data_IF_690910017813
#
_entry.id   IF_690910017813
#
_cell.length_a   1.000
_cell.length_b   1.000
_cell.length_c   1.000
_cell.angle_alpha   90.00
_cell.angle_beta   90.00
_cell.angle_gamma   90.00
#
_symmetry.space_group_name_H-M   'P 1'
#
loop_
_entity.id
_entity.type
_entity.pdbx_description
1 polymer ?
#
# COMPACT_ATOMS: atom_id res chain seq x y z
N UNK A 1 -14.69 -21.23 -15.94
CA UNK A 1 -13.79 -22.29 -15.04
C UNK A 1 -14.02 -21.50 -13.41
N UNK A 2 -15.13 -22.30 -12.64
CA UNK A 2 -15.01 -21.77 -11.37
C UNK A 2 -14.03 -22.32 -10.48
N UNK A 3 -13.44 -21.10 -9.79
CA UNK A 3 -12.47 -21.91 -8.61
C UNK A 3 -12.95 -20.97 -7.47
N UNK A 4 -13.04 -22.31 -6.70
CA UNK A 4 -13.68 -22.24 -5.40
C UNK A 4 -12.80 -21.97 -4.11
N UNK A 5 -12.86 -20.96 -4.33
CA UNK A 5 -11.46 -19.90 -3.38
C UNK A 5 -12.30 -20.12 -1.75
N UNK A 6 -11.90 -21.32 -0.70
CA UNK A 6 -12.61 -21.11 0.87
C UNK A 6 -11.38 -20.57 1.73
N UNK A 7 -11.88 -19.08 2.08
CA UNK A 7 -11.13 -18.28 3.30
C UNK A 7 -11.70 -18.79 4.68
N UNK A 8 -10.66 -19.69 4.96
CA UNK A 8 -10.63 -19.81 6.43
C UNK A 8 -9.89 -18.55 7.17
N UNK A 9 -11.16 -17.66 8.22
CA UNK A 9 -10.58 -16.88 9.12
C UNK A 9 -10.49 -17.85 10.53
N UNK A 10 -9.47 -18.23 10.78
CA UNK A 10 -9.31 -18.68 11.98
C UNK A 10 -8.90 -18.15 13.15
N UNK A 11 -9.53 -17.92 13.60
CA UNK A 11 -9.23 -16.95 15.50
C UNK A 11 -8.48 -18.29 15.79
N UNK A 12 -7.38 -17.82 16.21
CA UNK A 12 -6.17 -18.52 17.13
C UNK A 12 -7.62 -18.52 18.87
N UNK A 13 -7.43 -20.55 18.36
CA UNK A 13 -7.81 -20.83 19.76
C UNK A 13 -7.24 -22.28 20.60
N UNK A 14 -7.02 -21.88 21.41
CA UNK A 14 -5.65 -23.17 22.12
C UNK A 14 -6.83 -24.17 22.31
N UNK A 15 -6.72 -25.66 22.16
CA UNK A 15 -6.87 -26.66 22.93
C UNK A 15 -6.34 -27.01 23.67
N UNK A 16 -7.19 -26.50 25.32
CA UNK A 16 -6.86 -27.73 26.17
C UNK A 16 -8.36 -28.48 26.70
N UNK A 17 -7.90 -29.62 26.96
CA UNK A 17 -9.06 -30.31 27.37
C UNK A 17 -10.06 -30.77 28.61
N UNK A 18 -10.96 -30.47 28.28
CA UNK A 18 -11.92 -31.12 30.13
C UNK A 18 -12.41 -30.74 30.81
N UNK A 19 -13.37 -30.49 31.12
CA UNK A 19 -14.21 -30.82 32.16
C UNK A 19 -16.02 -29.86 32.03
N UNK A 20 -16.89 -30.08 32.45
CA UNK A 20 -18.38 -29.85 32.82
C UNK A 20 -18.55 -29.48 33.76
N UNK A 21 -18.80 -27.90 34.10
CA UNK A 21 -19.67 -28.07 35.37
C UNK A 21 -20.64 -26.45 35.22
N UNK A 22 -21.74 -26.50 35.39
CA UNK A 22 -22.30 -25.09 34.87
C UNK A 22 -22.72 -24.14 35.84
N UNK A 23 -23.08 -22.89 35.69
CA UNK A 23 -23.72 -21.96 36.05
C UNK A 23 -23.02 -20.62 37.26
N UNK A 24 -23.24 -19.70 36.93
CA UNK A 24 -24.32 -18.50 36.57
C UNK A 24 -23.67 -17.06 35.83
N UNK A 25 -24.58 -16.79 35.20
CA UNK A 25 -24.61 -15.35 34.24
C UNK A 25 -24.34 -14.56 35.34
N UNK A 26 -23.21 -13.30 34.77
CA UNK A 26 -22.71 -11.98 35.14
C UNK A 26 -23.06 -11.03 33.63
N UNK A 27 -23.60 -10.53 33.54
CA UNK A 27 -22.95 -9.27 32.46
C UNK A 27 -22.82 -9.34 30.93
N UNK A 28 -24.04 -9.11 30.27
CA UNK A 28 -23.74 -8.10 28.97
C UNK A 28 -23.30 -6.98 29.13
N UNK A 29 -21.68 -6.50 28.56
CA UNK A 29 -21.39 -5.22 27.86
C UNK A 29 -21.56 -5.36 26.77
N UNK A 30 -22.58 -4.49 26.15
CA UNK A 30 -22.63 -4.41 24.71
C UNK A 30 -21.62 -3.80 24.26
N UNK A 31 -20.37 -4.61 23.80
CA UNK A 31 -19.33 -4.09 22.77
C UNK A 31 -19.49 -4.28 21.21
N UNK A 32 -20.40 -2.93 20.77
CA UNK A 32 -20.71 -2.85 19.49
C UNK A 32 -18.97 -3.09 18.60
N UNK A 33 -19.56 -4.43 17.70
CA UNK A 33 -18.82 -5.40 16.77
C UNK A 33 -18.28 -3.68 15.96
N UNK A 34 -17.36 -3.35 15.66
CA UNK A 34 -17.14 -2.87 14.57
C UNK A 34 -16.41 -3.73 13.49
N UNK A 35 -17.17 -4.51 12.87
CA UNK A 35 -16.89 -5.13 11.61
C UNK A 35 -16.36 -4.23 10.63
N UNK A 36 -15.85 -4.01 10.54
CA UNK A 36 -14.29 -2.91 9.75
C UNK A 36 -13.63 -4.30 8.94
N UNK A 37 -14.39 -4.99 8.16
CA UNK A 37 -13.84 -5.56 7.24
C UNK A 37 -13.08 -4.65 6.30
N UNK A 38 -11.81 -4.53 6.61
CA UNK A 38 -10.61 -3.93 5.59
C UNK A 38 -11.03 -4.59 4.26
N UNK A 39 -11.96 -3.68 3.60
CA UNK A 39 -11.83 -3.87 2.24
C UNK A 39 -10.30 -3.69 1.54
N UNK A 40 -10.04 -4.44 0.32
CA UNK A 40 -8.86 -4.62 0.06
C UNK A 40 -8.63 -2.95 -0.75
N UNK A 41 -7.31 -2.98 -0.53
CA UNK A 41 -6.34 -1.76 -0.60
C UNK A 41 -6.72 -1.19 -2.42
N UNK A 42 -7.12 0.23 -1.89
CA UNK A 42 -6.69 1.23 -3.82
C UNK A 42 -5.03 1.30 -3.67
N UNK A 43 -4.37 0.62 -4.02
CA UNK A 43 -3.18 0.84 -4.42
C UNK A 43 -2.50 2.09 -5.27
N UNK A 44 -1.62 3.00 -4.76
CA UNK A 44 -1.41 4.44 -5.50
C UNK A 44 -0.37 3.76 -6.53
N UNK A 45 -0.02 4.38 -7.74
CA UNK A 45 0.70 4.21 -8.21
C UNK A 45 2.04 4.84 -8.03
N UNK A 46 2.79 3.54 -7.70
CA UNK A 46 4.29 3.82 -7.10
C UNK A 46 5.13 4.20 -8.48
N UNK A 47 4.73 3.22 -9.70
CA UNK A 47 5.43 3.80 -10.91
C UNK A 47 5.43 5.50 -10.91
N UNK A 48 4.40 6.10 -10.57
CA UNK A 48 4.71 7.50 -10.96
C UNK A 48 5.23 7.98 -9.24
N UNK A 49 6.16 9.01 -9.99
CA UNK A 49 6.88 10.26 -8.93
C UNK A 49 5.43 10.69 -8.30
N UNK A 50 4.09 11.09 -8.67
CA UNK A 50 3.87 12.13 -7.83
C UNK A 50 2.60 10.77 -7.12
N UNK A 51 2.74 9.50 -7.25
CA UNK A 51 1.84 8.65 -5.79
C UNK A 51 0.65 8.96 -6.40
N UNK A 52 0.27 8.74 -7.33
CA UNK A 52 -1.55 9.34 -7.77
C UNK A 52 -2.42 7.88 -8.06
N UNK A 53 -3.27 7.58 -7.65
CA UNK A 53 -4.40 6.81 -7.83
C UNK A 53 -4.55 6.26 -9.47
N UNK A 54 -4.84 5.17 -9.64
CA UNK A 54 -5.33 4.99 -11.25
C UNK A 54 -5.88 5.82 -11.74
N UNK A 55 -7.35 5.94 -11.34
CA UNK A 55 -8.39 6.82 -11.96
C UNK A 55 -8.12 8.18 -11.78
N UNK A 56 -7.33 8.77 -10.71
CA UNK A 56 -6.30 10.06 -10.93
C UNK A 56 -5.63 10.55 -11.88
N UNK A 57 -4.58 9.40 -12.26
CA UNK A 57 -3.48 9.49 -13.57
C UNK A 57 -4.24 9.92 -15.06
N UNK A 58 -3.92 10.68 -15.63
CA UNK A 58 -4.30 10.75 -17.07
C UNK A 58 -3.63 10.23 -17.82
N UNK A 59 -2.67 9.39 -17.59
CA UNK A 59 -1.93 8.14 -18.59
C UNK A 59 -2.95 6.64 -17.83
N UNK A 60 -2.90 5.78 -19.20
CA UNK A 60 -3.75 4.75 -18.99
C UNK A 60 -2.75 3.75 -18.32
N UNK A 61 -3.34 3.46 -16.82
CA UNK A 61 -2.11 2.66 -16.06
C UNK A 61 -3.68 1.36 -15.19
N UNK A 62 -3.37 0.41 -15.62
CA UNK A 62 -3.53 -0.78 -15.19
C UNK A 62 -3.38 -1.27 -13.72
N UNK A 63 -4.02 -1.82 -13.16
CA UNK A 63 -3.51 -1.85 -11.50
C UNK A 63 -4.03 -3.25 -11.00
N UNK A 64 -3.73 -4.41 -10.38
CA UNK A 64 -3.82 -5.37 -10.11
C UNK A 64 -3.65 -5.75 -8.64
N UNK A 65 -4.72 -5.29 -7.54
CA UNK A 65 -4.16 -5.90 -6.46
C UNK A 65 -4.98 -6.43 -5.28
N UNK A 66 -4.63 -6.46 -4.48
CA UNK A 66 -5.63 -7.22 -3.24
C UNK A 66 -6.99 -7.91 -3.75
N UNK A 67 -7.85 -8.55 -3.20
CA UNK A 67 -8.84 -9.72 -3.79
C UNK A 67 -9.03 -9.96 -5.10
N UNK A 68 -8.35 -8.68 -6.48
CA UNK A 68 -8.76 -9.24 -7.54
C UNK A 68 -7.09 -9.80 -8.49
N UNK A 69 -5.94 -8.83 -7.43
CA UNK A 69 -4.90 -9.94 -7.64
C UNK A 69 -4.94 -10.98 -7.24
N UNK A 70 -5.33 -11.88 -5.84
CA UNK A 70 -5.10 -12.85 -5.33
C UNK A 70 -6.22 -13.99 -6.34
N UNK A 71 -7.16 -13.48 -7.01
CA UNK A 71 -7.93 -14.49 -7.89
C UNK A 71 -7.21 -14.74 -8.89
N UNK A 72 -6.69 -13.88 -9.58
CA UNK A 72 -6.22 -13.89 -11.05
C UNK A 72 -4.79 -14.45 -11.00
N UNK A 73 -3.86 -14.20 -10.27
CA UNK A 73 -2.50 -14.67 -10.32
C UNK A 73 -2.58 -16.35 -10.09
N UNK A 74 -1.55 -16.76 -11.37
CA UNK A 74 -0.92 -17.77 -12.01
C UNK A 74 0.19 -18.18 -11.37
N UNK A 75 0.44 -18.93 -12.22
CA UNK A 75 2.20 -19.99 -12.10
C UNK A 75 3.07 -18.78 -12.77
N UNK A 76 2.92 -17.80 -14.00
CA UNK A 76 3.21 -17.27 -14.65
C UNK A 76 2.79 -16.16 -14.81
N UNK A 77 3.59 -14.46 -15.10
CA UNK A 77 3.37 -13.57 -14.91
C UNK A 77 2.77 -13.02 -16.49
N UNK A 78 2.57 -13.61 -17.24
CA UNK A 78 1.79 -13.42 -18.71
C UNK A 78 0.64 -13.70 -18.62
N UNK A 79 0.48 -14.79 -17.83
CA UNK A 79 -1.23 -15.02 -17.76
C UNK A 79 -1.76 -14.79 -16.59
N UNK A 80 -0.98 -14.26 -15.53
CA UNK A 80 -1.65 -13.55 -14.51
C UNK A 80 -2.16 -12.23 -14.64
N UNK A 81 -1.78 -11.69 -15.91
CA UNK A 81 -1.98 -10.23 -16.81
C UNK A 81 -3.09 -10.19 -17.84
N UNK A 82 -3.26 -11.63 -18.16
CA UNK A 82 -4.21 -12.35 -19.43
C UNK A 82 -5.68 -11.69 -19.23
N UNK A 83 -6.07 -11.02 -20.35
CA UNK A 83 -7.35 -10.15 -20.11
C UNK A 83 -7.04 -8.84 -19.83
N UNK A 84 -6.29 -8.45 -19.44
CA UNK A 84 -6.13 -7.39 -19.17
C UNK A 84 -6.45 -6.45 -20.40
N UNK A 85 -6.89 -5.23 -20.29
CA UNK A 85 -6.95 -4.22 -21.23
C UNK A 85 -5.87 -3.85 -22.53
N UNK A 86 -5.76 -4.89 -23.62
CA UNK A 86 -4.82 -4.22 -24.45
C UNK A 86 -3.40 -4.78 -23.91
N UNK A 87 -3.33 -5.98 -22.76
CA UNK A 87 -2.26 -6.91 -22.72
C UNK A 87 -2.73 -8.52 -23.00
N UNK A 88 -1.82 -9.01 -23.87
CA UNK A 88 -1.89 -10.55 -24.30
C UNK A 88 -0.44 -11.37 -23.28
N UNK A 89 0.14 -12.44 -23.98
CA UNK A 89 0.85 -12.75 -23.14
C UNK A 89 1.28 -13.83 -23.89
N UNK A 90 2.72 -14.33 -24.52
CA UNK A 90 3.29 -15.27 -25.13
C UNK A 90 3.71 -16.07 -24.10
N UNK A 91 3.65 -17.31 -24.36
CA UNK A 91 3.73 -18.66 -23.52
C UNK A 91 4.55 -19.84 -23.93
N UNK A 92 5.69 -20.57 -23.10
CA UNK A 92 6.10 -21.61 -23.36
C UNK A 92 5.84 -22.56 -22.82
N UNK A 93 5.06 -22.98 -22.59
CA UNK A 93 4.11 -24.26 -21.72
C UNK A 93 3.65 -23.59 -20.47
N UNK A 94 3.74 -24.45 -19.13
CA UNK A 94 3.25 -24.04 -18.15
C UNK A 94 4.26 -23.31 -17.29
N UNK A 95 5.53 -23.27 -17.73
CA UNK A 95 6.53 -22.70 -16.51
C UNK A 95 7.07 -21.59 -16.82
N UNK A 96 6.84 -21.04 -18.16
CA UNK A 96 7.29 -19.67 -18.88
C UNK A 96 6.58 -19.05 -19.55
N UNK A 97 5.92 -17.53 -19.35
CA UNK A 97 5.02 -16.67 -20.06
C UNK A 97 5.42 -15.43 -19.68
N UNK A 98 5.27 -14.28 -20.79
CA UNK A 98 5.79 -12.85 -20.38
C UNK A 98 4.54 -12.03 -21.26
N UNK A 99 4.42 -10.93 -21.01
CA UNK A 99 3.58 -10.20 -21.05
C UNK A 99 3.77 -9.70 -22.71
N UNK A 100 2.76 -9.36 -23.32
CA UNK A 100 2.97 -9.05 -24.49
C UNK A 100 1.33 -7.54 -24.63
N UNK A 101 1.90 -6.29 -24.49
CA UNK A 101 1.60 -5.20 -24.75
C UNK A 101 0.86 -4.60 -26.24
N UNK A 102 0.35 -4.34 -26.47
CA UNK A 102 -0.39 -3.90 -27.98
C UNK A 102 0.55 -5.01 -28.96
N UNK A 103 1.11 -5.90 -28.91
CA UNK A 103 1.48 -6.88 -29.67
C UNK A 103 3.38 -6.64 -29.69
N UNK A 104 3.92 -6.26 -28.59
CA UNK A 104 5.16 -5.60 -28.36
C UNK A 104 5.40 -6.96 -26.53
N UNK A 105 6.44 -7.28 -26.96
CA UNK A 105 6.79 -8.26 -25.95
C UNK A 105 8.15 -7.66 -25.58
N UNK A 106 9.25 -8.43 -24.50
CA UNK A 106 10.41 -8.61 -24.44
C UNK A 106 11.23 -8.33 -25.86
N UNK A 107 12.19 -7.55 -25.99
CA UNK A 107 12.67 -6.77 -24.89
C UNK A 107 12.08 -5.08 -24.79
N UNK A 108 11.01 -5.13 -25.62
CA UNK A 108 10.10 -3.37 -25.94
C UNK A 108 9.49 -3.44 -24.66
N UNK A 109 9.02 -4.54 -23.64
CA UNK A 109 8.03 -4.28 -22.67
C UNK A 109 8.99 -4.77 -21.40
N UNK A 110 9.09 -3.73 -20.60
CA UNK A 110 10.41 -3.81 -19.48
C UNK A 110 9.44 -4.19 -18.44
N UNK A 111 9.94 -4.89 -17.28
CA UNK A 111 9.68 -5.75 -16.41
C UNK A 111 10.05 -5.31 -14.95
N UNK A 112 9.77 -4.74 -14.18
CA UNK A 112 10.19 -4.19 -12.87
C UNK A 112 9.78 -4.77 -11.63
N UNK A 113 10.42 -4.83 -10.49
CA UNK A 113 10.35 -4.83 -9.23
C UNK A 113 10.48 -3.52 -8.66
N UNK A 114 9.43 -2.89 -7.82
CA UNK A 114 9.37 -2.05 -7.08
C UNK A 114 9.89 -0.53 -7.99
N UNK A 115 9.55 -0.30 -9.29
CA UNK A 115 10.30 0.84 -9.84
C UNK A 115 12.11 -0.03 -10.42
N UNK A 116 12.57 -0.81 -9.78
CA UNK A 116 13.67 -1.67 -10.91
C UNK A 116 13.93 -2.26 -11.70
N UNK A 117 14.89 -2.50 -12.69
CA UNK A 117 14.54 -3.64 -13.92
C UNK A 117 14.92 -5.00 -13.10
N UNK A 118 14.19 -5.98 -13.71
CA UNK A 118 14.93 -7.07 -13.03
C UNK A 118 15.60 -7.47 -14.22
N UNK A 119 16.66 -8.18 -14.12
CA UNK A 119 17.62 -8.64 -14.74
C UNK A 119 17.62 -10.19 -15.08
N UNK A 120 16.96 -10.67 -15.86
CA UNK A 120 16.41 -11.85 -16.14
C UNK A 120 16.80 -12.10 -17.60
N UNK A 121 16.57 -13.68 -17.95
CA UNK A 121 16.54 -14.14 -19.34
C UNK A 121 15.33 -14.18 -20.22
N UNK A 122 14.53 -13.98 -19.65
CA UNK A 122 13.16 -13.80 -20.11
C UNK A 122 13.31 -12.82 -21.48
N UNK A 123 14.09 -11.81 -21.13
CA UNK A 123 14.34 -10.56 -22.19
C UNK A 123 14.83 -11.13 -23.31
N UNK A 124 15.34 -12.18 -23.57
CA UNK A 124 16.80 -12.89 -24.40
C UNK A 124 15.39 -14.12 -25.20
N UNK A 125 15.05 -14.88 -24.24
CA UNK A 125 14.29 -15.64 -24.92
C UNK A 125 13.10 -16.24 -24.48
N UNK A 126 11.97 -16.51 -24.35
CA UNK A 126 10.68 -16.64 -24.49
C UNK A 126 10.48 -18.50 -23.43
N UNK A 127 11.33 -19.06 -23.67
CA UNK A 127 11.75 -20.26 -22.65
C UNK A 127 12.23 -19.95 -21.42
N UNK A 128 12.69 -18.68 -20.79
CA UNK A 128 12.97 -18.75 -19.69
C UNK A 128 11.92 -17.71 -19.28
N UNK A 129 11.31 -18.32 -17.80
CA UNK A 129 10.42 -17.31 -17.22
C UNK A 129 11.03 -16.19 -16.42
N UNK A 130 9.74 -15.28 -16.60
CA UNK A 130 10.14 -13.62 -15.90
C UNK A 130 10.49 -14.32 -14.31
N UNK A 131 11.43 -14.03 -13.75
CA UNK A 131 12.31 -13.90 -12.45
C UNK A 131 11.28 -13.43 -11.26
N UNK A 132 9.93 -13.74 -10.92
CA UNK A 132 9.13 -13.33 -10.38
C UNK A 132 8.21 -14.02 -9.53
N UNK A 133 8.00 -14.44 -8.57
CA UNK A 133 6.62 -15.48 -8.14
C UNK A 133 5.17 -14.21 -7.96
N UNK A 134 4.43 -14.90 -9.05
CA UNK A 134 3.06 -14.08 -8.72
C UNK A 134 2.58 -14.07 -7.39
N UNK A 135 2.60 -14.96 -6.80
CA UNK A 135 1.86 -15.43 -5.64
C UNK A 135 2.39 -14.70 -4.16
N UNK A 136 3.43 -13.95 -4.89
CA UNK A 136 4.23 -12.82 -3.54
C UNK A 136 3.92 -11.67 -3.63
N UNK A 137 3.55 -11.34 -4.48
CA UNK A 137 3.34 -10.48 -5.08
C UNK A 137 1.45 -9.32 -4.68
N UNK A 138 1.88 -8.63 -3.95
CA UNK A 138 1.21 -7.93 -3.56
C UNK A 138 0.01 -6.69 -4.47
N UNK A 139 0.97 -6.08 -5.84
CA UNK A 139 0.71 -5.69 -6.69
C UNK A 139 1.14 -5.67 -8.05
N UNK A 140 0.44 -5.59 -8.59
CA UNK A 140 1.13 -4.96 -10.59
C UNK A 140 0.68 -4.01 -10.91
N UNK A 141 1.43 -3.08 -11.67
CA UNK A 141 0.86 -1.59 -12.38
C UNK A 141 1.06 -2.36 -13.54
N UNK A 142 0.65 -2.35 -14.62
CA UNK A 142 1.16 -2.07 -16.02
C UNK A 142 0.68 -0.43 -16.36
N UNK A 143 1.95 0.26 -17.20
CA UNK A 143 2.30 1.41 -17.68
C UNK A 143 2.39 1.39 -19.19
N UNK A 144 1.75 2.24 -19.79
CA UNK A 144 1.34 2.62 -21.42
C UNK A 144 1.09 3.93 -21.53
N UNK A 145 2.42 3.69 -22.93
CA UNK A 145 2.53 5.32 -23.10
C UNK A 145 3.23 5.96 -22.42
N UNK A 146 2.78 7.15 -21.89
CA UNK A 146 4.19 8.60 -21.48
C UNK A 146 4.43 8.25 -20.13
N UNK A 147 3.91 7.52 -19.52
CA UNK A 147 4.59 7.10 -18.23
C UNK A 147 5.69 5.84 -18.33
N UNK A 148 5.86 5.19 -19.11
CA UNK A 148 6.84 4.19 -19.42
C UNK A 148 8.50 5.33 -19.45
N UNK A 149 8.72 6.70 -19.82
CA UNK A 149 9.35 7.62 -19.71
C UNK A 149 10.07 7.82 -18.68
N UNK A 150 9.63 7.09 -17.46
CA UNK A 150 10.69 7.45 -16.40
C UNK A 150 11.40 6.11 -16.65
N UNK A 151 11.38 4.83 -17.14
CA UNK A 151 12.06 3.33 -17.30
C UNK A 151 12.91 3.47 -18.45
N UNK A 152 13.47 4.60 -18.98
CA UNK A 152 14.02 4.47 -20.17
C UNK A 152 13.74 3.86 -21.62
N UNK A 153 14.47 4.00 -22.66
CA UNK A 153 14.42 3.89 -24.02
C UNK A 153 13.82 2.02 -23.72
N UNK A 154 13.92 1.61 -23.35
CA UNK A 154 13.10 -0.38 -23.49
C UNK A 154 11.77 -0.24 -23.24
N UNK A 155 11.01 0.63 -22.58
CA UNK A 155 9.90 0.35 -22.66
C UNK A 155 8.78 1.20 -23.35
N UNK A 156 9.08 0.91 -24.36
CA UNK A 156 8.52 1.36 -25.85
C UNK A 156 6.74 0.75 -26.14
N UNK A 157 6.98 -0.82 -25.58
CA UNK A 157 5.43 -1.15 -25.26
C UNK A 157 4.68 -0.93 -24.20
N UNK A 158 5.18 -0.50 -23.10
CA UNK A 158 4.97 -0.28 -22.07
C UNK A 158 5.82 -0.54 -21.04
N UNK A 159 5.41 -0.60 -19.35
CA UNK A 159 6.11 -1.16 -18.50
C UNK A 159 5.13 -2.07 -17.27
N UNK A 160 5.68 -3.50 -16.67
CA UNK A 160 4.94 -3.75 -15.87
C UNK A 160 5.84 -4.04 -14.16
N UNK A 161 5.15 -3.40 -13.55
CA UNK A 161 5.55 -2.50 -12.18
C UNK A 161 5.38 -3.46 -11.54
N UNK A 162 6.41 -4.35 -10.76
CA UNK A 162 5.75 -6.04 -9.94
C UNK A 162 6.20 -5.13 -8.64
N UNK A 163 4.90 -5.38 -7.79
CA UNK A 163 4.95 -4.95 -6.41
C UNK A 163 5.16 -6.00 -5.57
N UNK A 164 6.51 -6.27 -4.51
CA UNK A 164 6.31 -7.17 -3.48
C UNK A 164 6.55 -6.61 -2.28
N UNK A 165 6.67 -7.61 -1.51
CA UNK A 165 6.50 -7.13 0.05
C UNK A 165 8.04 -7.40 0.60
N UNK A 166 9.22 -7.76 0.03
CA UNK A 166 10.29 -7.89 0.10
C UNK A 166 10.97 -7.22 1.33
N UNK A 167 11.01 -5.93 1.17
CA UNK A 167 11.23 -4.72 2.06
C UNK A 167 10.19 -4.25 2.65
N UNK A 168 10.15 -4.61 3.91
CA UNK A 168 9.32 -3.82 4.79
C UNK A 168 9.15 -2.18 4.67
N UNK A 169 8.36 -1.51 4.25
CA UNK A 169 8.08 0.07 4.54
C UNK A 169 7.62 0.87 5.78
N UNK A 170 7.29 -0.09 6.71
CA UNK A 170 6.88 0.37 7.90
C UNK A 170 6.97 -0.82 8.92
N UNK A 171 7.15 -0.33 10.38
CA UNK A 171 6.79 -1.55 11.36
C UNK A 171 5.70 -2.03 11.93
N UNK A 172 5.52 -2.81 11.93
CA UNK A 172 4.36 -3.45 11.96
C UNK A 172 3.33 -3.42 13.60
N UNK A 173 2.13 -2.33 13.57
CA UNK A 173 2.08 -1.95 14.91
C UNK A 173 1.57 -2.93 16.33
N UNK A 174 1.89 -3.92 15.72
CA UNK A 174 2.16 -4.92 17.20
C UNK A 174 3.36 -5.85 17.00
N UNK A 175 4.22 -5.36 16.43
CA UNK A 175 5.88 -5.79 16.32
C UNK A 175 5.72 -7.38 15.54
N UNK A 176 3.90 -7.66 15.18
CA UNK A 176 5.00 -8.54 14.44
C UNK A 176 3.35 -8.50 13.03
N UNK A 177 3.84 -9.00 11.83
CA UNK A 177 2.37 -9.45 10.74
C UNK A 177 2.76 -10.42 10.58
N UNK A 178 1.61 -11.39 9.63
CA UNK A 178 2.05 -12.53 8.65
C UNK A 178 0.75 -12.94 7.65
N UNK A 179 1.33 -13.24 6.55
CA UNK A 179 0.46 -13.96 5.79
C UNK A 179 0.21 -15.65 5.35
N UNK A 180 -0.74 -15.93 5.20
CA UNK A 180 -0.45 -17.71 4.60
C UNK A 180 -1.55 -17.88 4.03
N UNK A 181 -1.46 -18.73 2.43
CA UNK A 181 -1.82 -18.93 1.37
C UNK A 181 -2.12 -20.23 1.20
N UNK A 182 -3.12 -21.39 0.85
CA UNK A 182 -2.74 -22.45 0.14
C UNK A 182 -3.83 -22.52 -1.28
N UNK A 183 -3.39 -23.13 -2.31
CA UNK A 183 -4.50 -23.45 -3.78
C UNK A 183 -4.13 -24.69 -4.10
N UNK A 184 -5.39 -25.06 -4.62
CA UNK A 184 -5.51 -26.04 -5.22
C UNK A 184 -6.48 -26.06 -6.69
N UNK A 185 -5.47 -26.74 -7.56
CA UNK A 185 -5.94 -26.61 -8.88
C UNK A 185 -6.17 -27.50 -9.50
N UNK A 186 -7.15 -28.14 -10.20
CA UNK A 186 -7.47 -29.54 -11.40
C UNK A 186 -7.39 -29.36 -12.62
N UNK A 187 -7.06 -28.20 -12.87
CA UNK A 187 -6.20 -28.89 -15.09
C UNK A 187 -5.22 -29.24 -14.83
N UNK A 188 -4.29 -29.07 -13.80
CA UNK A 188 -3.00 -28.94 -13.88
C UNK A 188 -2.96 -29.95 -12.32
N UNK A 189 -3.12 -30.42 -11.31
CA UNK A 189 -3.64 -30.94 -10.46
C UNK A 189 -2.80 -30.44 -9.05
N UNK A 190 -2.74 -28.55 -9.47
CA UNK A 190 -1.78 -27.66 -8.79
C UNK A 190 -1.89 -27.94 -7.36
N UNK A 191 -1.22 -27.70 -6.15
CA UNK A 191 -1.20 -27.52 -5.01
C UNK A 191 0.07 -26.50 -4.74
N UNK A 192 -0.15 -25.35 -3.90
CA UNK A 192 0.55 -24.02 -3.64
C UNK A 192 0.35 -23.66 -2.00
N UNK A 193 1.40 -23.53 -1.53
CA UNK A 193 1.37 -22.74 -0.18
C UNK A 193 2.43 -21.71 -0.22
N UNK A 194 1.70 -20.41 0.01
CA UNK A 194 2.67 -19.39 0.38
C UNK A 194 2.59 -19.14 2.16
N UNK A 195 3.61 -18.74 2.40
CA UNK A 195 3.74 -18.23 3.64
C UNK A 195 4.43 -16.73 4.22
N UNK A 196 4.27 -16.22 4.87
CA UNK A 196 4.95 -14.67 5.17
C UNK A 196 4.69 -14.41 6.70
N UNK A 197 6.15 -13.76 6.94
CA UNK A 197 6.15 -13.26 8.57
C UNK A 197 7.00 -12.17 8.53
N UNK A 198 6.67 -11.07 8.92
CA UNK A 198 7.46 -9.28 9.03
C UNK A 198 7.08 -9.41 10.64
N UNK A 199 8.45 -8.98 11.37
CA UNK A 199 8.58 -9.04 12.59
C UNK A 199 9.39 -7.50 12.97
N UNK A 200 9.16 -6.77 13.49
CA UNK A 200 9.64 -5.41 13.83
C UNK A 200 10.28 -4.98 15.55
N UNK A 201 11.34 -4.59 15.74
CA UNK A 201 11.67 -4.72 16.70
C UNK A 201 12.49 -2.91 16.80
N UNK A 202 12.10 -2.11 17.42
CA UNK A 202 12.85 -1.00 17.33
C UNK A 202 12.24 -0.02 16.22
N UNK A 203 13.58 0.19 15.25
CA UNK A 203 13.19 0.95 14.48
C UNK A 203 13.83 -0.33 12.68
N UNK A 204 14.13 -1.84 13.73
CA UNK A 204 14.53 -2.38 12.36
C UNK A 204 13.41 -3.40 12.03
N UNK A 205 12.56 -3.64 10.84
CA UNK A 205 12.01 -4.98 10.10
C UNK A 205 12.37 -5.68 9.31
N UNK A 206 12.03 -6.83 9.49
CA UNK A 206 12.25 -8.08 8.83
C UNK A 206 11.46 -9.11 8.63
N UNK A 207 11.07 -8.87 7.44
CA UNK A 207 10.72 -10.01 6.57
C UNK A 207 11.05 -11.80 5.97
N UNK A 208 10.40 -12.53 6.31
CA UNK A 208 10.55 -13.79 5.41
C UNK A 208 9.53 -14.22 5.10
N UNK A 209 9.51 -14.76 3.50
CA UNK A 209 8.30 -15.04 3.05
C UNK A 209 8.83 -16.21 1.99
N UNK A 210 8.12 -17.06 1.34
CA UNK A 210 8.36 -18.15 0.20
C UNK A 210 7.04 -18.61 0.25
N UNK A 211 7.16 -19.33 -1.46
CA UNK A 211 5.97 -20.09 -1.70
C UNK A 211 6.84 -21.30 -2.00
N UNK A 212 5.68 -22.77 -2.51
CA UNK A 212 6.05 -23.81 -2.89
C UNK A 212 4.89 -24.66 -3.78
N UNK A 213 4.86 -24.67 -4.73
CA UNK A 213 3.87 -25.10 -5.73
C UNK A 213 4.65 -26.20 -6.49
N UNK A 214 3.50 -27.38 -6.69
CA UNK A 214 4.09 -28.28 -7.37
C UNK A 214 2.74 -28.23 -8.19
N UNK A 215 2.79 -28.39 -9.68
CA UNK A 215 1.54 -28.90 -10.69
C UNK A 215 2.40 -30.04 -11.74
N UNK A 216 1.67 -30.73 -11.97
CA UNK A 216 1.49 -31.65 -12.84
C UNK A 216 1.06 -31.33 -14.46
N UNK A 217 1.56 -31.86 -15.58
CA UNK A 217 1.28 -32.04 -16.96
C UNK A 217 -0.42 -30.86 -17.27
N UNK A 218 -0.76 -29.94 -17.88
CA UNK A 218 -1.76 -29.64 -17.79
C UNK A 218 -2.61 -30.33 -18.78
N UNK A 219 -3.80 -30.65 -18.83
CA UNK A 219 -5.25 -31.71 -19.43
C UNK A 219 -5.53 -30.48 -20.76
N UNK A 220 -5.83 -30.84 -22.18
CA UNK A 220 -6.09 -31.06 -23.11
C UNK A 220 -6.63 -31.46 -23.92
N UNK A 221 -7.76 -30.96 -24.74
CA UNK A 221 -9.03 -32.09 -25.32
C UNK A 221 -8.86 -32.70 -26.27
N UNK A 222 -9.14 -34.07 -25.96
CA UNK A 222 -8.38 -35.37 -26.49
C UNK A 222 -8.42 -34.80 -28.25
N UNK A 223 -8.59 -34.21 -28.42
CA UNK A 223 -9.18 -33.83 -30.44
C UNK A 223 -7.41 -33.33 -30.42
N UNK A 224 -6.36 -33.14 -29.72
CA UNK A 224 -5.54 -32.64 -30.09
C UNK A 224 -4.08 -33.73 -30.07
N UNK A 225 -4.82 -35.21 -29.78
CA UNK A 225 -3.86 -36.50 -30.39
C UNK A 225 -3.73 -36.97 -28.93
N UNK A 226 -3.57 -36.10 -27.66
CA UNK A 226 -2.97 -36.28 -26.39
C UNK A 226 -3.81 -35.95 -25.66
N UNK A 227 -4.08 -36.34 -24.14
CA UNK A 227 -5.13 -35.63 -23.10
C UNK A 227 -4.05 -34.55 -22.01
N UNK A 228 -2.74 -34.72 -22.27
CA UNK A 228 -1.88 -33.78 -21.69
C UNK A 228 -1.12 -33.13 -22.68
N UNK A 229 -0.61 -32.17 -21.93
CA UNK A 229 0.79 -31.48 -22.63
C UNK A 229 2.07 -31.89 -21.61
N UNK A 230 2.99 -32.61 -22.33
CA UNK A 230 3.86 -33.20 -21.74
C UNK A 230 4.74 -31.87 -21.61
N UNK A 231 5.62 -32.41 -20.12
CA UNK A 231 6.60 -31.37 -19.95
C UNK A 231 6.01 -29.83 -19.78
N UNK A 232 5.06 -30.03 -18.95
CA UNK A 232 3.99 -28.57 -18.93
C UNK A 232 4.08 -28.44 -17.30
N UNK A 233 4.51 -29.71 -16.17
CA UNK A 233 4.48 -29.76 -15.47
C UNK A 233 5.35 -28.22 -14.62
N UNK A 234 4.90 -27.78 -13.54
CA UNK A 234 5.64 -26.42 -12.74
C UNK A 234 6.12 -27.32 -11.12
N UNK A 235 7.18 -26.63 -10.91
CA UNK A 235 7.66 -27.01 -9.70
C UNK A 235 8.28 -26.07 -9.09
N UNK A 236 8.14 -24.89 -8.53
CA UNK A 236 8.50 -23.93 -7.75
C UNK A 236 8.74 -23.68 -6.39
N UNK A 237 9.97 -23.59 -5.48
CA UNK A 237 10.20 -22.86 -4.74
C UNK A 237 11.19 -21.85 -4.39
N UNK A 238 10.49 -20.92 -3.73
CA UNK A 238 10.85 -19.24 -3.82
C UNK A 238 10.65 -18.97 -2.01
N UNK A 239 11.94 -18.84 -1.98
CA UNK A 239 12.47 -17.69 -0.28
C UNK A 239 13.01 -16.52 -0.40
N UNK A 240 12.23 -15.73 -0.10
CA UNK A 240 13.01 -14.09 0.20
C UNK A 240 12.95 -13.73 1.71
N UNK A 241 14.34 -13.05 2.05
CA UNK A 241 14.36 -12.64 3.18
C UNK A 241 14.88 -11.18 2.79
N UNK A 242 14.06 -10.12 3.22
CA UNK A 242 14.29 -8.58 3.41
C UNK A 242 14.16 -7.93 5.12
N UNK A 243 15.38 -7.21 5.52
CA UNK A 243 15.44 -6.18 6.00
C UNK A 243 15.03 -4.82 5.86
N UNK A 244 14.34 -4.23 6.40
CA UNK A 244 14.43 -2.96 6.21
C UNK A 244 14.71 -2.23 7.68
N UNK A 245 15.78 -1.11 7.65
CA UNK A 245 16.31 0.03 9.01
C UNK A 245 15.57 0.77 8.87
N UNK A 246 15.02 1.77 9.22
CA UNK A 246 14.16 2.72 9.69
C UNK A 246 15.43 3.65 10.31
N UNK A 247 16.14 4.41 9.19
CA UNK A 247 16.86 4.86 9.83
C UNK A 247 16.62 6.57 10.24
N UNK A 248 16.87 7.27 11.01
CA UNK A 248 16.79 8.35 11.55
C UNK A 248 17.79 9.51 10.71
N UNK A 249 16.75 10.15 9.79
CA UNK A 249 17.29 11.01 8.92
C UNK A 249 18.52 12.40 9.45
N UNK A 250 18.68 12.19 10.64
CA UNK A 250 19.51 13.13 11.35
C UNK A 250 20.76 12.49 11.75
N UNK A 251 20.81 11.19 11.85
CA UNK A 251 22.06 10.12 12.15
C UNK A 251 22.67 9.91 10.36
N UNK A 252 22.05 10.08 9.56
CA UNK A 252 23.00 10.17 8.36
C UNK A 252 23.30 11.44 7.73
N UNK A 253 22.53 12.85 8.33
CA UNK A 253 23.10 13.99 7.86
C UNK A 253 24.26 14.33 9.02
N UNK A 254 24.52 13.64 10.18
CA UNK A 254 25.35 14.07 11.40
C UNK A 254 26.67 14.10 10.44
N UNK A 255 27.92 13.08 9.74
CA UNK A 255 28.62 13.39 9.10
C UNK A 255 29.09 14.32 7.95
N UNK A 256 27.89 14.87 7.80
CA UNK A 256 27.70 15.72 6.46
C UNK A 256 27.49 16.69 6.64
N UNK A 257 27.20 17.16 7.78
CA UNK A 257 26.66 18.50 8.82
C UNK A 257 27.99 18.82 9.52
N UNK A 258 29.11 19.99 8.55
CA UNK A 258 30.26 20.53 9.34
C UNK A 258 29.78 22.34 10.55
N UNK A 259 28.79 22.32 10.14
CA UNK A 259 28.10 23.51 10.59
C UNK A 259 26.65 23.45 11.22
N UNK A 260 25.94 24.69 10.92
CA UNK A 260 24.42 24.68 11.25
C UNK A 260 23.72 24.03 10.39
N UNK A 261 23.00 23.02 11.11
CA UNK A 261 21.75 22.38 10.51
C UNK A 261 20.71 23.25 10.78
N UNK A 262 19.95 23.50 9.71
CA UNK A 262 18.63 24.21 9.81
C UNK A 262 17.32 23.38 9.56
N UNK A 263 16.28 22.92 10.18
CA UNK A 263 14.82 22.25 10.37
C UNK A 263 14.16 22.83 10.36
N UNK A 264 13.33 22.91 8.80
CA UNK A 264 11.75 23.70 8.97
C UNK A 264 11.11 22.87 8.38
N UNK A 265 9.75 22.38 9.54
CA UNK A 265 8.64 22.18 9.51
C UNK A 265 7.56 22.63 9.67
N UNK A 266 6.34 22.13 10.16
CA UNK A 266 4.89 22.38 10.54
C UNK A 266 4.48 21.36 11.44
N UNK A 267 4.01 21.82 12.71
CA UNK A 267 3.20 21.08 13.68
C UNK A 267 1.86 20.30 12.76
N UNK A 268 1.77 19.40 13.24
CA UNK A 268 0.63 18.56 12.77
C UNK A 268 -1.08 19.26 13.32
N UNK A 269 -1.72 20.17 12.43
CA UNK A 269 -2.99 20.55 12.94
C UNK A 269 -4.30 19.77 13.32
N UNK A 270 -3.50 18.49 12.80
CA UNK A 270 -4.43 17.18 13.64
C UNK A 270 -3.40 16.37 14.59
N UNK A 271 -3.53 17.16 15.89
CA UNK A 271 -2.90 16.62 16.54
C UNK A 271 -3.83 15.66 17.54
N UNK A 272 -2.84 14.48 18.32
CA UNK A 272 -3.62 12.71 19.09
C UNK A 272 -4.81 13.56 19.40
N UNK A 273 -4.72 14.31 20.04
CA UNK A 273 -5.46 15.26 21.49
C UNK A 273 -6.10 16.22 20.99
N UNK A 274 -7.87 16.80 21.34
CA UNK A 274 -8.46 17.50 20.64
C UNK A 274 -8.42 18.48 21.07
N UNK A 275 -7.64 20.02 20.13
CA UNK A 275 -7.40 21.24 20.88
C UNK A 275 -8.48 21.90 21.59
N UNK A 276 -8.07 22.53 22.72
CA UNK A 276 -9.02 23.57 23.60
C UNK A 276 -9.55 24.39 22.87
N UNK A 277 -8.55 25.18 22.57
CA UNK A 277 -9.61 26.31 21.78
C UNK A 277 -10.27 26.55 20.81
N UNK A 278 -11.19 26.93 20.22
CA UNK A 278 -11.79 27.19 19.78
C UNK A 278 -11.87 27.27 17.88
N UNK A 279 -10.87 28.65 18.04
CA UNK A 279 -10.36 27.86 16.40
C UNK A 279 -9.76 27.19 16.26
N UNK A 280 -8.80 26.59 16.92
CA UNK A 280 -7.48 25.37 17.05
C UNK A 280 -8.66 24.02 16.20
N UNK A 281 -9.86 23.85 17.59
CA UNK A 281 -10.76 22.89 17.28
C UNK A 281 -11.27 22.44 16.07
N UNK A 282 -11.80 24.02 15.50
CA UNK A 282 -12.70 23.27 14.47
C UNK A 282 -11.62 23.48 13.23
N UNK A 283 -10.10 23.59 13.16
CA UNK A 283 -9.28 23.49 11.95
C UNK A 283 -9.27 21.55 12.44
N UNK A 284 -8.92 21.27 13.55
CA UNK A 284 -8.92 19.84 13.89
C UNK A 284 -9.90 18.84 13.37
N UNK A 285 -11.50 19.46 13.28
CA UNK A 285 -12.36 18.79 13.26
C UNK A 285 -12.27 18.71 11.82
N UNK A 286 -12.04 19.54 11.01
CA UNK A 286 -12.15 19.99 9.23
C UNK A 286 -11.08 19.08 8.82
N UNK A 287 -9.45 18.56 10.06
CA UNK A 287 -8.69 18.16 9.37
C UNK A 287 -9.08 16.24 9.54
N UNK A 288 -10.00 15.97 10.80
CA UNK A 288 -10.29 14.57 10.77
C UNK A 288 -11.24 13.79 9.99
N UNK A 289 -12.02 15.07 9.89
CA UNK A 289 -13.02 14.89 8.52
C UNK A 289 -12.60 14.52 7.19
N UNK A 290 -11.83 15.34 7.26
CA UNK A 290 -10.66 15.39 5.99
C UNK A 290 -9.75 13.41 5.80
N UNK A 291 -9.42 12.98 6.78
CA UNK A 291 -8.63 12.04 7.05
C UNK A 291 -9.45 11.05 7.05
N UNK A 292 -10.71 11.55 7.64
CA UNK A 292 -11.64 10.08 7.62
C UNK A 292 -12.35 9.52 5.83
N UNK A 293 -12.42 11.08 5.52
CA UNK A 293 -13.04 11.06 3.97
C UNK A 293 -11.76 9.98 2.93
N UNK A 294 -10.39 10.47 3.18
CA UNK A 294 -9.39 10.00 2.93
C UNK A 294 -9.26 8.06 2.96
N UNK A 295 -9.40 7.65 4.36
CA UNK A 295 -8.74 6.44 4.96
C UNK A 295 -10.25 5.78 3.97
N UNK A 296 -11.53 6.20 4.07
CA UNK A 296 -12.35 5.37 3.80
C UNK A 296 -12.64 5.36 2.16
N UNK A 297 -12.07 6.36 1.33
CA UNK A 297 -11.49 6.38 -0.02
C UNK A 297 -10.37 5.68 -0.22
N UNK A 298 -10.01 4.69 0.81
CA UNK A 298 -8.52 4.46 0.24
C UNK A 298 -7.72 4.90 0.35
N UNK A 299 -7.31 6.15 0.67
CA UNK A 299 -6.12 7.15 0.61
C UNK A 299 -5.44 7.43 1.97
N UNK A 300 -4.10 7.44 1.97
CA UNK A 300 -3.37 7.26 3.28
C UNK A 300 -3.32 9.03 3.52
N UNK A 301 -3.65 9.50 4.73
CA UNK A 301 -3.44 10.82 4.93
C UNK A 301 -2.03 11.30 5.19
N UNK A 302 -1.42 12.51 4.96
CA UNK A 302 -0.30 12.52 4.75
C UNK A 302 0.08 13.37 6.39
N UNK A 303 0.83 13.03 7.10
CA UNK A 303 1.28 13.61 8.27
C UNK A 303 2.65 14.32 8.83
N UNK A 304 2.39 15.53 9.40
CA UNK A 304 3.97 16.21 9.55
C UNK A 304 4.39 15.96 10.51
N UNK A 305 5.80 16.24 10.88
CA UNK A 305 6.57 16.09 12.32
C UNK A 305 6.04 16.60 13.17
N UNK A 306 5.77 16.95 14.77
CA UNK A 306 6.09 17.63 15.26
C UNK A 306 7.59 18.23 15.74
N UNK A 307 6.98 19.93 16.57
CA UNK A 307 8.70 20.07 16.30
C UNK A 307 9.75 19.31 17.43
N UNK A 308 9.00 18.94 18.67
CA UNK A 308 9.53 18.22 19.82
C UNK A 308 9.71 16.77 19.41
N UNK A 309 9.22 15.91 18.44
CA UNK A 309 9.92 14.91 18.20
C UNK A 309 10.96 15.89 17.53
N UNK A 310 11.16 16.34 16.25
CA UNK A 310 12.35 16.63 15.57
C UNK A 310 13.14 16.67 16.54
N UNK A 311 13.13 17.75 17.60
CA UNK A 311 14.27 18.35 18.37
C UNK A 311 14.79 16.94 19.25
N UNK A 312 14.26 15.64 19.62
CA UNK A 312 14.27 14.42 19.91
C UNK A 312 15.07 13.81 19.39
N UNK A 313 14.74 14.03 18.12
CA UNK A 313 15.73 13.14 16.96
C UNK A 313 16.88 13.71 16.77
N UNK A 314 16.67 14.74 16.70
CA UNK A 314 18.35 15.57 16.67
C UNK A 314 19.27 14.96 17.68
N UNK A 315 18.90 15.28 18.42
CA UNK A 315 19.47 15.23 19.72
C UNK A 315 19.99 13.66 20.05
N UNK A 316 18.99 12.81 19.61
CA UNK A 316 19.66 11.81 19.92
C UNK A 316 20.60 11.11 18.45
N UNK A 317 20.40 11.84 17.73
CA UNK A 317 21.32 12.04 16.26
C UNK A 317 22.86 12.37 16.61
N UNK A 318 23.13 13.38 17.80
CA UNK A 318 24.17 13.65 18.16
C UNK A 318 24.20 15.25 17.33
N UNK A 319 23.27 15.62 17.29
CA UNK A 319 23.01 17.21 17.01
C UNK A 319 22.88 18.05 18.65
N UNK A 320 23.28 19.39 18.71
CA UNK A 320 22.96 20.08 19.65
C UNK A 320 21.87 21.10 19.41
N UNK A 321 20.86 20.81 19.72
CA UNK A 321 19.80 22.19 19.32
C UNK A 321 20.05 23.26 19.75
N UNK A 322 20.02 24.68 19.04
CA UNK A 322 20.61 26.16 19.69
C UNK A 322 19.46 26.44 20.19
N UNK A 323 18.64 26.92 19.16
CA UNK A 323 17.37 27.40 18.99
C UNK A 323 16.27 26.67 18.27
N UNK A 324 14.95 27.25 18.68
CA UNK A 324 13.51 26.35 18.09
C UNK A 324 12.46 27.48 18.21
N UNK A 325 12.08 28.12 16.86
CA UNK A 325 10.91 29.17 17.03
C UNK A 325 10.11 28.44 16.32
N UNK A 326 8.62 29.18 16.93
CA UNK A 326 7.61 28.46 16.23
C UNK A 326 6.57 30.07 15.80
N UNK A 327 6.38 29.83 14.48
CA UNK A 327 5.16 30.83 13.95
C UNK A 327 4.33 30.34 13.57
N UNK A 328 3.40 30.93 14.69
CA UNK A 328 1.70 30.56 14.52
C UNK A 328 1.23 30.93 13.15
N UNK A 329 0.19 29.90 12.72
CA UNK A 329 -0.31 29.58 11.36
C UNK A 329 -1.85 30.16 11.97
N UNK A 330 -2.12 30.93 10.62
CA UNK A 330 -3.50 31.74 10.32
C UNK A 330 -4.34 30.81 9.38
N UNK A 331 -5.04 30.46 9.27
CA UNK A 331 -5.88 29.40 8.47
C UNK A 331 -7.27 30.49 7.91
N UNK A 332 -7.22 31.21 6.99
CA UNK A 332 -8.32 31.79 6.14
C UNK A 332 -9.38 30.89 5.26
N UNK A 333 -10.42 31.44 5.01
CA UNK A 333 -11.64 30.94 4.31
C UNK A 333 -10.76 30.23 3.11
N UNK A 334 -9.70 30.27 2.64
CA UNK A 334 -9.60 29.56 1.34
C UNK A 334 -9.14 28.25 1.38
N UNK A 335 -8.40 28.30 2.98
CA UNK A 335 -8.15 27.08 3.43
C UNK A 335 -9.20 26.09 3.52
N UNK A 336 -10.34 26.16 4.22
CA UNK A 336 -11.59 26.01 4.75
C UNK A 336 -11.99 25.39 3.66
N UNK A 337 -12.32 26.35 2.76
CA UNK A 337 -12.79 25.68 1.36
C UNK A 337 -12.23 24.57 0.65
N UNK A 338 -11.00 24.83 0.60
CA UNK A 338 -9.98 23.73 -0.12
C UNK A 338 -10.11 22.53 0.43
N UNK A 339 -10.14 22.42 1.84
CA UNK A 339 -9.96 21.32 2.91
C UNK A 339 -11.39 20.54 2.60
N UNK A 340 -12.57 21.40 2.52
CA UNK A 340 -13.54 20.53 2.27
C UNK A 340 -14.40 20.41 0.94
N UNK A 341 -13.90 20.95 -0.15
CA UNK A 341 -13.84 20.35 -1.33
C UNK A 341 -13.11 19.37 -2.16
N UNK A 342 -11.81 18.98 -1.53
CA UNK A 342 -10.65 18.03 -1.29
C UNK A 342 -12.07 16.89 -0.70
N UNK A 343 -12.54 16.50 0.02
CA UNK A 343 -13.45 15.57 0.68
C UNK A 343 -14.71 14.85 -0.64
N UNK A 344 -15.06 15.90 -1.51
CA UNK A 344 -16.15 15.87 -2.14
C UNK A 344 -16.10 14.68 -3.35
N UNK A 345 -15.12 14.46 -4.38
CA UNK A 345 -14.69 13.47 -4.99
C UNK A 345 -14.10 12.46 -4.40
N UNK A 346 -13.69 12.37 -3.55
CA UNK A 346 -14.09 10.86 -2.30
C UNK A 346 -15.11 10.60 -1.84
N UNK A 347 -16.14 11.05 -1.41
CA UNK A 347 -16.86 10.69 -0.91
C UNK A 347 -18.32 10.55 -1.87
N UNK A 348 -17.99 10.88 -3.50
CA UNK A 348 -18.73 10.04 -4.52
C UNK A 348 -18.18 8.86 -4.37
N UNK A 349 -17.16 8.27 -4.46
CA UNK A 349 -16.40 7.08 -4.53
C UNK A 349 -16.94 5.98 -3.27
N UNK A 350 -17.71 6.41 -2.36
CA UNK A 350 -18.13 5.44 -1.43
C UNK A 350 -19.37 4.73 -1.83
N UNK A 351 -18.86 3.19 -1.46
CA UNK A 351 -20.26 2.45 -1.57
C UNK A 351 -21.37 2.48 -0.32
N UNK A 352 -21.30 3.06 0.33
CA UNK A 352 -22.82 3.01 1.23
C UNK A 352 -23.15 4.77 0.97
N UNK A 353 -24.25 5.20 0.43
CA UNK A 353 -24.64 5.90 0.18
C UNK A 353 -25.34 6.74 1.39
N UNK A 354 -25.24 5.99 2.63
CA UNK A 354 -26.02 6.77 4.00
C UNK A 354 -24.77 7.40 4.53
N UNK A 355 -24.22 6.50 4.39
CA UNK A 355 -22.51 7.49 4.98
C UNK A 355 -22.39 8.22 4.02
N UNK A 356 -22.08 8.58 2.31
CA UNK A 356 -21.84 9.28 2.12
C UNK A 356 -22.61 10.88 2.23
N UNK A 357 -23.76 10.41 2.05
CA UNK A 357 -24.64 11.77 2.78
C UNK A 357 -24.58 12.48 4.29
N UNK A 358 -24.26 11.41 5.04
CA UNK A 358 -23.92 11.98 6.39
C UNK A 358 -22.50 12.67 6.36
N UNK A 359 -21.36 12.18 5.49
CA UNK A 359 -20.40 13.02 5.35
C UNK A 359 -20.05 14.09 4.55
N UNK A 360 -21.36 14.88 3.76
CA UNK A 360 -21.94 15.89 2.94
C UNK A 360 -22.32 16.71 3.93
N UNK A 361 -23.47 15.98 4.92
CA UNK A 361 -23.55 17.39 5.86
C UNK A 361 -23.04 17.24 6.93
N UNK A 362 -21.91 16.90 7.46
CA UNK A 362 -21.22 16.96 8.35
C UNK A 362 -20.29 17.80 7.85
N UNK A 363 -19.55 17.80 6.38
CA UNK A 363 -19.04 18.88 5.85
C UNK A 363 -19.50 19.90 5.60
N UNK A 364 -20.54 20.40 5.43
CA UNK A 364 -21.68 21.24 5.19
C UNK A 364 -21.68 22.33 6.58
N UNK A 365 -21.62 21.53 7.99
CA UNK A 365 -22.22 22.32 9.14
C UNK A 365 -20.31 22.97 9.34
N UNK A 366 -19.56 21.91 9.34
CA UNK A 366 -18.19 22.49 9.69
C UNK A 366 -17.77 23.51 8.64
N UNK A 367 -17.69 23.25 7.69
CA UNK A 367 -17.72 25.03 6.86
C UNK A 367 -18.22 25.86 7.21
N UNK A 368 -19.51 26.10 7.56
CA UNK A 368 -20.78 27.07 8.23
C UNK A 368 -19.51 27.45 9.59
N UNK A 369 -19.68 26.40 10.35
CA UNK A 369 -19.09 26.94 11.53
C UNK A 369 -17.76 27.39 11.53
N UNK A 370 -16.88 27.27 10.69
CA UNK A 370 -15.34 27.63 10.45
C UNK A 370 -15.48 29.48 9.78
N UNK A 371 -16.38 29.30 8.76
CA UNK A 371 -16.54 30.52 8.26
C UNK A 371 -17.30 31.75 8.66
N UNK A 372 -18.33 30.89 9.98
CA UNK A 372 -18.44 32.57 10.89
C UNK A 372 -17.04 32.50 11.94
N UNK A 373 -16.78 31.43 12.74
CA UNK A 373 -15.95 31.88 13.10
C UNK A 373 -14.39 33.07 12.55
N UNK A 374 -14.03 32.61 11.40
CA UNK A 374 -13.19 33.40 10.54
C UNK A 374 -13.61 34.88 10.36
N UNK A 375 -14.67 35.43 9.81
CA UNK A 375 -15.89 36.13 10.51
C UNK A 375 -15.57 36.88 11.58
N UNK A 376 -15.76 36.64 12.59
CA UNK A 376 -15.53 37.15 14.18
C UNK A 376 -14.27 37.68 14.99
N UNK A 377 -13.18 36.12 13.94
CA UNK A 377 -11.55 36.90 14.59
C UNK A 377 -11.10 36.61 13.58
N UNK A 378 -11.19 37.07 11.95
CA UNK A 378 -10.42 37.41 10.81
C UNK A 378 -9.77 36.41 10.52
N UNK A 379 -9.05 35.10 11.12
CA UNK A 379 -8.71 33.66 10.98
C UNK A 379 -8.93 32.99 12.05
N UNK A 380 -8.80 31.59 11.38
CA UNK A 380 -8.21 30.38 12.48
C UNK A 380 -6.88 30.51 12.92
N UNK A 381 -6.42 30.89 14.29
CA UNK A 381 -5.45 30.32 14.92
C UNK A 381 -4.56 28.74 14.78
N UNK A 382 -4.37 27.73 14.53
CA UNK A 382 -4.29 26.67 14.48
C UNK A 382 -2.35 26.21 14.26
N UNK A 383 -1.82 25.17 15.41
CA UNK A 383 -0.59 25.07 14.93
C UNK A 383 0.81 26.03 14.74
N UNK A 384 1.49 25.63 14.36
CA UNK A 384 2.46 26.86 14.11
C UNK A 384 3.56 25.54 12.80
N UNK A 385 4.09 27.10 12.20
CA UNK A 385 5.48 26.55 11.76
C UNK A 385 6.36 26.66 12.47
N UNK A 386 7.56 25.91 12.32
CA UNK A 386 8.68 25.57 12.96
C UNK A 386 9.94 26.21 12.22
N UNK A 387 11.19 27.02 12.59
CA UNK A 387 12.73 26.66 12.82
C UNK A 387 13.18 25.97 13.53
N UNK A 388 14.06 25.18 13.56
CA UNK A 388 15.12 24.79 14.39
C UNK A 388 16.93 24.20 13.81
N UNK A 389 17.37 25.49 14.33
CA UNK A 389 18.58 25.39 13.95
C UNK A 389 19.53 24.06 15.24
N UNK A 390 20.30 23.88 15.13
CA UNK A 390 21.10 22.46 15.60
C UNK A 390 22.57 22.41 15.19
N UNK A 391 23.45 22.79 15.87
CA UNK A 391 24.75 21.90 15.44
C UNK A 391 25.55 20.69 15.44
N UNK A 392 26.18 20.18 15.22
CA UNK A 392 26.70 19.06 15.12
C UNK A 392 27.32 18.95 16.89
N UNK A 393 27.15 18.21 17.57
CA UNK A 393 28.09 17.94 18.90
C UNK A 393 28.69 17.16 18.55
#
# INVERSE_FOLDING_TARGET
MITETILLTGAATTMALGTLAALPAHAQADTARTDGAHRADDILVTASPLRQRADETVTPVVTLTGDELVHRRTATLGETLAGQPGVNFDNFGGGASRPVIRGQTAPRVQILSDASEIADASRVSPDHAVVTEPLLLRGIEVLRGPATLLYCGGAIGGAVNLLDSKIPTAIPVNGIEGVAEGRLGTADDERSLVGGITAGAGNFALRVEGVHRESDDYRVPSAFGEDRVHGSYNDTSTVSVGGAFQERLFARLRPLTGGRLYVVGLDPYVPADEPTEAPARIVWRIGRLRDSCLLLAGERPYREYPAEWVIDNLRRSGFEPIAAERFPIRFGARFVEAQIAMCAPRITRLADRTLAAALEAHAAVLRTEALALIEAEGALASGADYVIAAEPR
#
